data_IF_359511052170
#
_entry.id   IF_359511052170
#
_cell.length_a   1.000
_cell.length_b   1.000
_cell.length_c   1.000
_cell.angle_alpha   90.00
_cell.angle_beta   90.00
_cell.angle_gamma   90.00
#
_symmetry.space_group_name_H-M   'P 1'
#
loop_
_entity.id
_entity.type
_entity.pdbx_description
1 polymer ?
#
# COMPACT_ATOMS: atom_id res chain seq x y z
N UNK A 1 31.25 0.47 10.36
CA UNK A 1 30.30 1.92 9.91
C UNK A 1 31.01 2.43 8.80
N UNK A 2 30.27 2.08 7.64
CA UNK A 2 30.96 2.66 6.23
C UNK A 2 31.03 3.94 6.09
N UNK A 3 32.41 4.67 6.16
CA UNK A 3 31.87 6.06 6.00
C UNK A 3 32.52 6.40 4.26
N UNK A 4 32.76 5.68 3.73
CA UNK A 4 32.93 6.03 1.92
C UNK A 4 32.59 5.15 1.01
N UNK A 5 32.27 5.61 -0.31
CA UNK A 5 32.15 5.40 -1.58
C UNK A 5 33.08 4.67 -2.78
N UNK A 6 33.30 3.89 -3.16
CA UNK A 6 34.24 4.10 -4.16
C UNK A 6 33.55 4.65 -5.37
N UNK A 7 33.99 5.31 -6.01
CA UNK A 7 34.18 6.25 -7.19
C UNK A 7 35.03 6.09 -8.55
N UNK A 8 34.96 6.33 -9.50
CA UNK A 8 36.11 6.42 -10.95
C UNK A 8 37.03 6.97 -10.52
N UNK A 9 37.13 8.45 -9.29
CA UNK A 9 38.18 8.91 -9.22
C UNK A 9 38.97 8.71 -7.61
N UNK A 10 38.16 8.13 -6.98
CA UNK A 10 38.96 7.54 -5.67
C UNK A 10 37.80 7.10 -4.56
N UNK A 11 37.97 7.42 -3.66
CA UNK A 11 37.24 6.82 -2.30
C UNK A 11 36.80 8.08 -1.77
N UNK A 12 35.13 8.66 -2.44
CA UNK A 12 34.57 9.93 -1.32
C UNK A 12 34.02 9.22 0.09
N UNK A 13 34.64 10.29 0.91
CA UNK A 13 34.02 10.39 1.88
C UNK A 13 32.51 10.78 2.19
N UNK A 14 31.84 10.35 2.85
CA UNK A 14 30.49 10.41 3.11
C UNK A 14 30.35 11.40 4.23
N UNK A 15 31.44 11.79 4.80
CA UNK A 15 31.45 12.83 5.93
C UNK A 15 31.35 14.15 6.03
N UNK A 16 32.90 14.64 4.51
CA UNK A 16 32.48 15.85 3.97
C UNK A 16 32.70 15.71 3.00
N UNK A 17 32.25 14.62 1.98
CA UNK A 17 32.27 14.81 0.71
C UNK A 17 33.82 14.72 -0.10
N UNK A 18 35.02 14.73 0.05
CA UNK A 18 35.94 14.60 -0.20
C UNK A 18 36.50 13.24 -1.13
N UNK A 19 36.99 13.47 -1.86
CA UNK A 19 37.35 12.40 -2.61
C UNK A 19 38.82 12.18 -2.08
N UNK A 20 39.16 10.88 -1.59
CA UNK A 20 39.92 10.69 -1.50
C UNK A 20 40.49 8.97 -2.28
N UNK A 21 42.22 9.19 -2.08
CA UNK A 21 43.07 7.85 -2.91
C UNK A 21 42.41 6.83 -2.92
N UNK A 22 42.26 5.69 -3.74
CA UNK A 22 41.19 4.21 -3.28
C UNK A 22 42.06 3.92 -2.25
N UNK A 23 43.18 3.97 -1.74
CA UNK A 23 44.09 3.43 -0.55
C UNK A 23 43.66 4.29 0.80
N UNK A 24 42.90 5.03 0.49
CA UNK A 24 42.96 5.77 1.72
C UNK A 24 42.30 5.38 3.04
N UNK A 25 42.70 5.09 4.47
CA UNK A 25 42.24 4.65 4.88
C UNK A 25 40.83 5.86 6.40
N UNK A 26 41.34 7.05 5.79
CA UNK A 26 40.88 7.77 7.20
C UNK A 26 40.70 9.26 5.54
N UNK A 27 39.90 9.30 5.99
CA UNK A 27 39.71 10.80 5.28
C UNK A 27 40.54 12.05 5.15
N UNK A 28 41.18 12.49 4.15
CA UNK A 28 42.52 13.49 4.08
C UNK A 28 41.53 15.18 4.85
N UNK A 29 40.82 15.09 4.50
CA UNK A 29 39.90 16.76 4.74
C UNK A 29 39.23 16.40 6.52
N UNK A 30 38.19 15.46 6.87
CA UNK A 30 38.17 15.64 8.04
C UNK A 30 38.33 14.64 8.84
N UNK A 31 39.10 13.32 8.34
CA UNK A 31 39.69 12.49 9.49
C UNK A 31 38.95 11.33 9.97
N UNK A 32 37.64 11.20 8.95
CA UNK A 32 36.78 9.94 9.36
C UNK A 32 37.62 8.66 8.48
N UNK A 33 37.16 7.91 9.31
CA UNK A 33 37.44 6.25 8.98
C UNK A 33 37.38 5.80 7.62
N UNK A 34 37.73 5.57 6.43
CA UNK A 34 37.37 5.18 5.03
C UNK A 34 37.22 4.17 5.18
N UNK A 35 36.18 3.04 5.35
CA UNK A 35 36.20 1.33 5.09
C UNK A 35 34.84 1.29 3.42
N UNK A 36 35.85 0.83 2.49
CA UNK A 36 35.69 0.79 1.11
C UNK A 36 34.18 -0.53 1.32
N UNK A 37 32.63 -0.17 0.95
CA UNK A 37 31.64 -0.69 1.62
C UNK A 37 31.68 -1.58 -0.05
N UNK A 38 31.92 -3.00 0.41
CA UNK A 38 31.11 -3.75 -0.48
C UNK A 38 30.55 -5.28 -0.37
N UNK A 39 30.82 -5.49 1.55
CA UNK A 39 30.16 -6.64 2.43
C UNK A 39 29.15 -5.55 3.80
N UNK A 40 30.30 -5.27 4.14
CA UNK A 40 29.15 -5.14 5.14
C UNK A 40 28.14 -4.37 4.93
N UNK A 41 27.94 -2.80 3.64
CA UNK A 41 26.93 -2.45 3.28
C UNK A 41 25.61 -3.15 2.81
N UNK A 42 26.06 -3.74 1.62
CA UNK A 42 24.93 -5.41 1.29
C UNK A 42 24.22 -5.98 2.41
N UNK A 43 24.85 -6.06 3.46
CA UNK A 43 24.58 -6.95 5.05
C UNK A 43 23.78 -5.62 5.50
N UNK A 44 24.21 -4.78 5.53
CA UNK A 44 23.22 -3.66 6.03
C UNK A 44 22.06 -2.93 5.52
N UNK A 45 22.06 -3.20 4.03
CA UNK A 45 20.81 -2.72 3.63
C UNK A 45 19.68 -4.17 3.07
N UNK A 46 21.01 -5.55 3.08
CA UNK A 46 19.76 -6.32 3.13
C UNK A 46 19.24 -6.84 4.76
N UNK A 47 19.46 -5.97 5.58
CA UNK A 47 19.73 -6.07 6.86
C UNK A 47 17.83 -5.34 7.03
N UNK A 48 17.94 -4.27 6.47
CA UNK A 48 17.06 -3.18 6.47
C UNK A 48 15.73 -3.63 5.28
N UNK A 49 15.97 -4.65 4.14
CA UNK A 49 15.22 -5.21 3.58
C UNK A 49 14.27 -6.35 4.34
N UNK A 50 15.13 -6.58 5.16
CA UNK A 50 14.21 -7.93 6.25
C UNK A 50 13.68 -6.69 7.07
N UNK A 51 13.62 -5.71 7.94
CA UNK A 51 13.03 -5.28 8.51
C UNK A 51 11.39 -5.06 8.55
N UNK A 52 11.03 -4.39 6.40
CA UNK A 52 10.78 -4.20 6.02
C UNK A 52 9.46 -5.46 5.71
N UNK A 53 9.89 -6.12 5.83
CA UNK A 53 9.20 -7.31 5.34
C UNK A 53 8.93 -8.14 7.23
N UNK A 54 8.85 -7.21 7.92
CA UNK A 54 8.16 -7.66 9.75
C UNK A 54 7.04 -7.68 9.81
N UNK A 55 6.31 -8.67 10.26
CA UNK A 55 5.00 -8.50 10.28
C UNK A 55 4.18 -7.48 10.97
N UNK A 56 5.22 -6.64 12.07
CA UNK A 56 4.95 -5.17 12.72
C UNK A 56 4.78 -4.39 11.77
N UNK A 57 6.36 -4.18 10.80
CA UNK A 57 6.49 -3.44 10.22
C UNK A 57 5.29 -3.04 9.38
N UNK A 58 5.22 -4.65 8.42
CA UNK A 58 3.88 -4.76 7.08
C UNK A 58 2.32 -4.13 8.13
N UNK A 59 2.18 -4.25 9.23
CA UNK A 59 0.96 -3.84 10.00
C UNK A 59 0.74 -2.22 10.39
N UNK A 60 1.67 -1.75 10.65
CA UNK A 60 1.79 -0.27 10.83
C UNK A 60 1.90 0.45 8.90
N UNK A 61 2.44 -0.12 7.84
CA UNK A 61 2.40 0.22 6.47
C UNK A 61 0.88 0.20 6.05
N UNK A 62 0.00 -1.22 7.03
CA UNK A 62 -1.25 -1.07 6.20
C UNK A 62 -2.48 -0.02 6.87
N UNK A 63 -1.89 0.33 8.51
CA UNK A 63 -2.13 1.02 9.05
C UNK A 63 -1.97 2.75 8.42
N UNK A 64 -0.96 3.16 8.11
CA UNK A 64 -1.02 4.03 7.08
C UNK A 64 -1.74 4.04 5.56
N UNK A 65 -1.23 3.19 5.28
CA UNK A 65 -2.25 2.77 3.65
C UNK A 65 -3.63 3.47 3.88
N UNK A 66 -4.37 2.50 4.46
CA UNK A 66 -5.54 2.60 5.12
C UNK A 66 -6.20 3.98 5.94
N UNK A 67 -5.54 4.74 6.30
CA UNK A 67 -5.50 6.27 7.29
C UNK A 67 -5.17 7.46 6.45
N UNK A 68 -4.68 7.50 5.63
CA UNK A 68 -3.53 8.71 4.67
C UNK A 68 -4.62 9.17 3.56
N UNK A 69 -5.14 10.89 3.49
CA UNK A 69 -5.93 11.53 2.64
C UNK A 69 -5.51 11.23 1.35
N UNK A 70 -6.73 11.28 0.33
CA UNK A 70 -6.08 11.06 -0.95
C UNK A 70 -5.11 12.61 -1.02
N UNK A 71 -4.10 12.27 -1.89
CA UNK A 71 -2.73 13.27 -1.74
C UNK A 71 -1.73 13.32 -0.97
N UNK A 72 -1.68 12.80 0.21
CA UNK A 72 -0.87 11.80 0.93
C UNK A 72 0.12 10.82 0.87
N UNK A 73 1.00 11.30 1.91
CA UNK A 73 2.47 10.60 1.86
C UNK A 73 2.61 10.23 2.90
N UNK A 74 3.57 9.12 3.41
CA UNK A 74 3.96 8.21 4.62
C UNK A 74 5.50 8.14 3.97
N UNK A 75 6.51 8.53 4.69
CA UNK A 75 8.18 7.62 4.56
C UNK A 75 8.15 7.11 5.63
N UNK A 76 8.83 5.68 5.44
CA UNK A 76 9.01 4.74 6.61
C UNK A 76 10.81 4.96 6.36
N UNK A 77 11.34 5.10 7.42
CA UNK A 77 12.53 5.33 7.21
C UNK A 77 13.33 4.16 8.62
N UNK A 78 14.18 3.99 7.87
CA UNK A 78 14.91 2.33 7.90
C UNK A 78 14.86 2.10 10.14
N UNK A 79 15.73 3.76 10.33
CA UNK A 79 16.11 3.59 11.85
C UNK A 79 14.96 4.16 12.45
N UNK A 80 13.86 4.16 11.74
CA UNK A 80 12.45 4.89 12.86
C UNK A 80 11.65 3.77 13.21
N UNK A 81 10.64 4.09 14.16
CA UNK A 81 9.50 3.20 14.41
C UNK A 81 8.20 3.85 14.00
N UNK A 82 8.11 5.56 14.09
CA UNK A 82 6.94 6.14 13.08
C UNK A 82 7.14 6.99 12.17
N UNK A 83 6.82 6.13 10.72
CA UNK A 83 6.76 7.11 9.55
C UNK A 83 6.40 9.06 9.87
N UNK A 84 7.51 9.52 8.53
CA UNK A 84 6.90 10.72 8.55
C UNK A 84 5.67 10.85 7.72
N UNK A 85 4.97 11.36 8.50
CA UNK A 85 3.50 11.50 7.30
C UNK A 85 3.37 13.34 6.72
N UNK A 86 2.87 13.40 5.77
CA UNK A 86 2.32 14.15 4.86
C UNK A 86 1.06 14.44 4.13
N UNK A 87 0.15 15.18 5.04
CA UNK A 87 -1.50 15.04 4.68
C UNK A 87 -1.59 15.50 3.27
N UNK A 88 -0.47 16.42 2.72
CA UNK A 88 -0.86 16.51 1.11
C UNK A 88 0.61 16.94 1.06
N UNK A 89 1.46 16.53 -0.22
CA UNK A 89 2.51 16.71 -0.99
C UNK A 89 2.43 17.59 -2.22
N UNK A 90 3.45 18.37 -2.02
CA UNK A 90 3.05 19.62 -3.51
C UNK A 90 4.23 19.58 -4.28
N UNK A 91 5.73 20.01 -3.20
CA UNK A 91 7.01 19.43 -3.75
C UNK A 91 7.65 19.32 -2.28
N UNK A 92 7.78 18.08 -1.99
CA UNK A 92 8.37 17.40 -1.18
C UNK A 92 9.69 16.98 -1.70
N UNK A 93 11.04 17.83 -0.93
CA UNK A 93 12.48 18.01 -1.28
C UNK A 93 13.33 16.71 -0.21
N UNK A 94 13.79 15.89 -0.33
CA UNK A 94 14.64 15.21 0.45
C UNK A 94 15.79 15.35 0.52
N UNK A 95 16.52 16.08 1.99
CA UNK A 95 17.57 16.33 1.82
C UNK A 95 18.26 16.66 3.32
N UNK A 96 19.56 17.57 3.38
CA UNK A 96 19.93 17.86 4.77
C UNK A 96 20.13 19.41 4.69
N UNK A 97 19.11 20.32 3.86
CA UNK A 97 19.03 21.74 4.01
C UNK A 97 18.05 21.61 4.74
N UNK A 98 17.82 23.59 5.03
CA UNK A 98 16.98 24.23 5.37
C UNK A 98 15.85 24.68 4.28
N UNK A 99 14.21 24.25 4.62
CA UNK A 99 13.16 24.39 3.49
C UNK A 99 13.65 25.78 3.21
N UNK A 100 13.30 26.23 1.86
CA UNK A 100 12.67 27.70 1.29
C UNK A 100 11.75 27.83 1.10
N UNK A 101 11.17 28.94 1.01
CA UNK A 101 9.65 29.46 1.41
C UNK A 101 9.01 28.95 0.31
N UNK A 102 8.17 28.48 0.86
CA UNK A 102 7.10 27.60 0.11
C UNK A 102 7.23 25.88 -0.58
N UNK A 103 8.27 25.78 -0.05
CA UNK A 103 8.86 24.08 0.12
C UNK A 103 8.71 23.29 1.11
N UNK A 104 8.06 21.85 0.69
CA UNK A 104 7.93 21.07 1.77
C UNK A 104 9.20 20.25 2.02
N UNK A 105 9.97 20.61 2.68
CA UNK A 105 11.24 19.82 2.77
C UNK A 105 11.44 18.76 4.46
N UNK A 106 12.19 17.66 4.25
CA UNK A 106 12.54 17.06 5.24
C UNK A 106 13.95 17.10 5.53
N UNK A 107 14.55 17.54 6.31
CA UNK A 107 16.11 17.66 6.93
C UNK A 107 16.29 16.07 7.34
N UNK A 108 16.73 15.60 6.52
CA UNK A 108 17.13 14.03 7.04
C UNK A 108 18.63 13.85 7.43
N UNK A 109 19.07 14.90 7.95
CA UNK A 109 20.21 15.29 8.95
C UNK A 109 19.87 15.06 10.47
N UNK A 110 18.74 15.36 10.15
CA UNK A 110 17.72 14.94 12.04
C UNK A 110 17.18 14.15 11.91
N UNK A 111 17.06 13.06 11.39
CA UNK A 111 16.25 11.56 11.29
C UNK A 111 17.06 10.46 11.57
N UNK A 112 18.17 10.61 10.71
CA UNK A 112 18.71 9.46 10.81
C UNK A 112 20.20 9.57 10.67
N UNK A 113 21.09 8.64 11.28
CA UNK A 113 22.71 8.91 11.22
C UNK A 113 23.04 8.44 9.85
N UNK A 114 22.14 7.84 9.18
CA UNK A 114 23.05 7.77 7.48
C UNK A 114 22.61 8.92 6.50
N UNK A 115 22.00 10.24 7.14
CA UNK A 115 21.70 11.30 6.62
C UNK A 115 22.33 11.89 6.11
N UNK A 116 24.23 11.43 6.64
CA UNK A 116 25.55 12.35 6.33
C UNK A 116 25.47 11.76 4.90
N UNK A 117 25.56 10.53 4.26
CA UNK A 117 25.50 10.28 2.84
C UNK A 117 24.17 11.04 1.78
N UNK A 118 23.39 11.83 2.76
CA UNK A 118 22.38 12.96 1.38
C UNK A 118 23.09 14.15 1.28
N UNK A 119 22.96 14.23 0.10
CA UNK A 119 23.02 15.92 -0.43
C UNK A 119 22.15 16.70 0.44
N UNK A 120 22.42 18.11 0.63
CA UNK A 120 21.50 19.31 0.93
C UNK A 120 20.52 19.28 0.19
N UNK A 121 20.26 19.27 -0.92
CA UNK A 121 19.18 18.93 -1.78
C UNK A 121 19.19 17.81 -2.71
N UNK A 122 18.79 16.07 -2.00
CA UNK A 122 18.87 15.18 -2.81
C UNK A 122 18.01 14.95 -4.41
N UNK A 123 17.00 14.44 -3.84
CA UNK A 123 15.38 13.97 -4.42
C UNK A 123 14.42 15.16 -3.90
N UNK A 124 13.69 14.85 -5.32
CA UNK A 124 12.01 15.57 -4.88
C UNK A 124 11.16 14.69 -4.97
N UNK A 125 10.18 14.55 -4.35
CA UNK A 125 8.68 14.04 -4.36
C UNK A 125 7.83 14.83 -4.65
N UNK A 126 7.13 14.59 -6.04
CA UNK A 126 6.33 15.29 -6.89
C UNK A 126 5.03 14.39 -7.24
N UNK A 127 3.77 15.03 -6.82
CA UNK A 127 2.29 14.95 -7.45
C UNK A 127 2.86 14.33 -8.76
N UNK A 128 1.87 13.70 -9.09
CA UNK A 128 1.65 12.98 -11.01
C UNK A 128 0.27 12.58 -10.50
N UNK A 129 -0.19 12.33 -12.13
CA UNK A 129 -1.56 11.60 -12.31
C UNK A 129 -2.38 11.13 -11.65
N UNK A 130 -1.57 9.40 -11.59
CA UNK A 130 -1.32 8.69 -10.21
C UNK A 130 -1.06 8.20 -9.38
N UNK A 131 -0.32 9.22 -8.51
CA UNK A 131 0.06 9.42 -7.14
C UNK A 131 1.56 10.28 -7.41
N UNK A 132 2.18 9.70 -7.36
CA UNK A 132 3.81 10.54 -7.02
C UNK A 132 4.99 10.10 -7.87
N UNK A 133 5.69 10.44 -8.08
CA UNK A 133 7.21 10.60 -8.96
C UNK A 133 8.37 11.08 -8.05
N UNK A 134 9.03 10.32 -7.86
CA UNK A 134 11.06 10.81 -7.14
C UNK A 134 11.58 11.02 -8.78
N UNK A 135 12.50 12.13 -8.21
CA UNK A 135 13.74 12.76 -9.07
C UNK A 135 15.21 13.13 -8.45
N UNK A 136 16.11 12.56 -8.70
CA UNK A 136 17.51 12.77 -8.11
C UNK A 136 17.55 13.76 -8.87
N UNK A 137 18.21 15.28 -7.84
CA UNK A 137 18.20 16.52 -7.97
C UNK A 137 20.03 16.80 -8.49
N UNK A 138 20.68 16.03 -8.75
CA UNK A 138 22.14 15.73 -9.11
C UNK A 138 23.03 15.45 -8.04
N UNK A 139 22.70 14.94 -6.88
CA UNK A 139 22.84 13.99 -5.97
C UNK A 139 24.41 13.22 -5.70
N UNK A 140 25.07 13.91 -5.03
CA UNK A 140 26.68 13.29 -5.18
C UNK A 140 26.58 11.83 -4.62
N UNK A 141 25.79 11.31 -4.19
CA UNK A 141 25.84 9.55 -3.84
C UNK A 141 24.84 9.05 -4.75
N UNK A 142 23.78 9.72 -5.52
CA UNK A 142 22.63 8.98 -6.24
C UNK A 142 21.43 8.92 -5.87
N UNK A 143 20.72 8.71 -6.01
CA UNK A 143 19.16 8.17 -5.45
C UNK A 143 19.20 6.42 -6.45
N UNK A 144 18.25 6.16 -5.62
CA UNK A 144 17.90 4.70 -5.87
C UNK A 144 16.62 4.22 -5.74
N UNK A 145 15.96 3.80 -6.84
CA UNK A 145 14.56 3.54 -6.64
C UNK A 145 14.46 1.69 -7.16
N UNK A 146 13.93 1.05 -5.83
CA UNK A 146 14.05 0.31 -5.27
C UNK A 146 15.82 -0.81 -5.42
N UNK A 147 16.08 -1.50 -6.51
CA UNK A 147 17.45 -1.86 -7.14
C UNK A 147 18.15 -0.64 -8.18
N UNK A 148 17.51 0.00 -8.57
CA UNK A 148 18.11 0.97 -10.05
C UNK A 148 18.37 2.21 -9.74
N UNK A 149 19.49 2.33 -10.62
CA UNK A 149 19.82 3.97 -9.88
C UNK A 149 18.75 5.03 -10.95
N UNK A 150 18.65 5.96 -10.40
CA UNK A 150 17.88 7.15 -11.02
C UNK A 150 18.76 8.06 -11.99
N UNK A 151 18.31 8.55 -13.12
CA UNK A 151 19.27 9.49 -13.73
C UNK A 151 18.36 11.29 -12.96
N UNK A 152 19.93 11.42 -12.98
CA UNK A 152 19.18 12.65 -12.60
C UNK A 152 18.49 14.06 -13.60
N UNK A 153 17.70 14.52 -12.62
CA UNK A 153 16.53 15.15 -13.03
C UNK A 153 15.37 14.72 -14.11
N UNK A 154 15.24 13.81 -14.56
CA UNK A 154 14.82 12.93 -14.66
C UNK A 154 13.09 12.24 -13.72
N UNK A 155 11.83 12.32 -14.01
CA UNK A 155 10.97 12.05 -13.27
C UNK A 155 10.51 10.46 -13.51
N UNK A 156 10.47 9.69 -12.33
CA UNK A 156 10.20 8.21 -11.94
C UNK A 156 9.15 8.17 -11.40
N UNK A 157 8.14 7.49 -11.66
CA UNK A 157 6.76 7.16 -11.07
C UNK A 157 7.42 6.18 -10.09
N UNK A 158 6.48 6.65 -8.67
CA UNK A 158 6.26 5.74 -7.98
C UNK A 158 5.09 5.09 -7.40
N UNK A 159 5.32 3.78 -6.98
CA UNK A 159 4.07 2.71 -6.49
C UNK A 159 4.39 2.76 -4.87
N UNK A 160 2.94 2.73 -4.32
CA UNK A 160 3.07 2.66 -2.71
C UNK A 160 3.89 1.44 -2.73
N UNK A 161 4.50 1.24 -1.52
CA UNK A 161 5.44 0.02 -1.30
C UNK A 161 6.78 0.02 -1.86
N UNK A 162 7.06 0.93 -2.87
CA UNK A 162 8.64 1.12 -2.87
C UNK A 162 9.41 1.66 -2.09
N UNK A 163 11.15 1.32 -2.42
CA UNK A 163 11.76 1.78 -1.34
C UNK A 163 12.75 2.16 -2.44
N UNK A 164 12.68 3.82 -1.63
CA UNK A 164 13.79 4.98 -2.03
C UNK A 164 14.84 5.21 -1.44
N UNK A 165 16.06 5.25 -2.07
CA UNK A 165 17.23 4.85 -0.92
C UNK A 165 18.01 6.12 -1.58
N UNK A 166 18.34 7.12 -0.95
CA UNK A 166 19.36 8.26 -0.71
C UNK A 166 20.97 8.51 -0.22
N UNK A 167 21.64 8.01 -1.47
CA UNK A 167 23.33 7.53 -0.83
C UNK A 167 22.59 6.34 -0.23
N UNK A 168 23.01 6.14 1.57
CA UNK A 168 22.83 5.31 2.20
C UNK A 168 21.69 5.03 2.86
N UNK A 169 21.26 5.96 3.13
CA UNK A 169 19.60 6.42 3.86
C UNK A 169 18.23 5.42 3.16
N UNK A 170 17.96 4.43 2.90
CA UNK A 170 16.30 3.63 2.77
C UNK A 170 15.58 4.27 3.47
N UNK A 171 14.14 4.06 2.29
CA UNK A 171 13.14 4.68 2.95
C UNK A 171 12.32 4.10 2.30
N UNK A 172 11.44 3.49 2.99
CA UNK A 172 9.89 2.90 2.12
C UNK A 172 8.77 3.93 1.82
N UNK A 173 8.06 4.02 0.47
CA UNK A 173 6.96 5.34 0.56
C UNK A 173 5.36 4.57 0.81
N UNK A 174 4.80 5.11 1.22
CA UNK A 174 3.49 4.28 1.54
C UNK A 174 2.33 5.60 0.95
N UNK A 175 1.71 5.70 0.17
CA UNK A 175 0.44 6.61 -0.16
C UNK A 175 -1.00 5.81 -0.35
N UNK A 176 -2.07 6.14 -0.34
CA UNK A 176 -3.06 5.39 -0.92
C UNK A 176 -2.84 5.83 -2.40
N UNK A 177 -2.66 4.39 -3.24
CA UNK A 177 -3.04 4.27 -4.26
C UNK A 177 -4.15 5.28 -4.96
N UNK A 178 -4.40 6.28 -5.37
CA UNK A 178 -5.24 7.24 -5.95
C UNK A 178 -5.64 5.95 -7.28
N UNK A 179 -6.85 5.05 -6.89
CA UNK A 179 -6.92 3.78 -8.07
C UNK A 179 -7.41 4.38 -9.74
N UNK A 180 -6.46 5.46 -10.78
CA UNK A 180 -7.30 5.96 -11.59
C UNK A 180 -6.38 4.82 -12.56
N UNK A 181 -6.09 3.78 -12.43
CA UNK A 181 -6.02 2.93 -13.58
C UNK A 181 -6.40 1.17 -13.12
N UNK A 182 -7.58 1.08 -13.34
CA UNK A 182 -8.20 -0.27 -13.28
C UNK A 182 -8.75 -1.00 -12.21
N UNK A 183 -9.91 -0.25 -11.51
CA UNK A 183 -10.82 -1.19 -10.71
C UNK A 183 -11.16 -2.72 -10.96
N UNK A 184 -10.11 -3.58 -10.33
CA UNK A 184 -10.35 -4.87 -10.29
C UNK A 184 -10.38 -5.60 -8.85
N UNK A 185 -11.56 -6.44 -8.42
CA UNK A 185 -12.12 -7.51 -7.71
C UNK A 185 -11.66 -8.54 -8.37
N UNK A 186 -10.81 -9.16 -7.75
CA UNK A 186 -10.79 -10.93 -8.39
C UNK A 186 -11.27 -11.58 -7.38
N UNK A 187 -12.73 -12.61 -8.08
CA UNK A 187 -12.93 -13.60 -7.27
C UNK A 187 -12.51 -14.89 -7.76
N UNK A 188 -11.92 -15.62 -6.67
CA UNK A 188 -11.50 -17.16 -7.19
C UNK A 188 -12.40 -18.33 -6.63
N UNK A 189 -12.52 -19.17 -7.43
CA UNK A 189 -13.89 -20.16 -7.07
C UNK A 189 -12.77 -21.08 -6.70
N UNK A 190 -12.92 -21.20 -5.60
CA UNK A 190 -12.52 -22.91 -4.77
C UNK A 190 -13.19 -24.09 -4.99
N UNK A 191 -12.98 -25.22 -5.45
CA UNK A 191 -13.22 -26.18 -5.13
C UNK A 191 -12.95 -27.36 -3.75
N UNK A 192 -13.83 -26.97 -2.86
CA UNK A 192 -13.75 -26.89 -1.33
C UNK A 192 -13.70 -28.76 -1.21
N UNK A 193 -14.03 -29.61 -1.86
CA UNK A 193 -14.43 -30.83 -1.43
C UNK A 193 -13.93 -31.76 -2.77
N UNK A 194 -13.13 -32.57 -3.08
CA UNK A 194 -12.48 -33.28 -3.93
C UNK A 194 -13.37 -34.98 -4.38
N UNK A 195 -14.52 -34.34 -4.16
CA UNK A 195 -16.02 -35.31 -5.00
C UNK A 195 -16.87 -34.49 -5.78
N UNK A 196 -16.75 -34.74 -6.88
CA UNK A 196 -18.10 -33.91 -7.55
C UNK A 196 -18.07 -32.67 -8.15
N UNK A 197 -16.97 -32.21 -8.02
CA UNK A 197 -16.40 -30.73 -9.06
C UNK A 197 -15.41 -30.49 -9.53
N UNK A 198 -15.08 -31.15 -11.08
CA UNK A 198 -13.95 -30.79 -12.06
C UNK A 198 -13.42 -29.49 -12.08
N UNK A 199 -12.79 -28.89 -11.63
CA UNK A 199 -12.40 -27.09 -11.60
C UNK A 199 -12.81 -26.96 -12.95
N UNK A 200 -12.98 -27.86 -14.03
CA UNK A 200 -12.52 -27.23 -15.55
C UNK A 200 -14.29 -26.93 -15.74
N UNK A 201 -15.41 -27.45 -15.02
CA UNK A 201 -16.90 -27.02 -15.09
C UNK A 201 -17.71 -25.86 -14.32
N UNK A 202 -17.90 -24.61 -14.02
CA UNK A 202 -18.87 -24.11 -13.93
C UNK A 202 -20.21 -24.40 -14.34
N UNK A 203 -21.19 -25.14 -13.08
CA UNK A 203 -22.37 -25.37 -13.51
C UNK A 203 -23.00 -25.01 -13.21
N UNK A 204 -24.08 -24.64 -14.11
CA UNK A 204 -25.53 -23.23 -14.10
C UNK A 204 -26.10 -23.62 -12.34
N UNK A 205 -26.26 -24.37 -11.70
CA UNK A 205 -26.33 -24.40 -10.68
C UNK A 205 -25.30 -23.81 -9.38
N UNK A 206 -23.99 -24.04 -9.70
CA UNK A 206 -23.40 -23.37 -8.84
C UNK A 206 -23.11 -21.73 -9.33
N UNK A 207 -23.43 -21.87 -10.24
CA UNK A 207 -23.28 -20.03 -10.62
C UNK A 207 -24.75 -19.51 -10.10
N UNK A 208 -25.85 -20.30 -9.76
CA UNK A 208 -27.23 -19.12 -9.87
C UNK A 208 -27.12 -19.47 -7.95
N UNK A 209 -26.45 -20.69 -7.53
CA UNK A 209 -26.32 -21.04 -5.70
C UNK A 209 -25.27 -19.74 -5.29
N UNK A 210 -24.21 -19.52 -5.71
CA UNK A 210 -23.00 -18.78 -5.26
C UNK A 210 -22.39 -18.00 -5.78
N UNK A 211 -22.21 -17.80 -6.44
CA UNK A 211 -21.63 -16.51 -7.73
C UNK A 211 -22.95 -14.98 -7.65
N UNK A 212 -23.96 -16.04 -8.36
CA UNK A 212 -24.88 -14.65 -8.52
C UNK A 212 -25.52 -14.25 -7.38
N UNK A 213 -25.73 -14.75 -6.29
CA UNK A 213 -25.95 -13.96 -4.92
C UNK A 213 -25.03 -13.29 -4.51
N UNK A 214 -23.69 -13.68 -4.81
CA UNK A 214 -22.80 -13.00 -4.36
C UNK A 214 -22.57 -11.43 -5.07
N UNK A 215 -22.53 -11.77 -6.06
CA UNK A 215 -22.68 -10.64 -6.98
C UNK A 215 -23.69 -9.16 -6.97
N UNK A 216 -24.86 -10.24 -6.46
CA UNK A 216 -26.06 -9.43 -6.40
C UNK A 216 -26.09 -8.77 -4.87
N UNK A 217 -25.30 -9.20 -4.19
CA UNK A 217 -25.11 -8.20 -2.90
C UNK A 217 -23.76 -7.60 -3.03
N UNK A 218 -22.97 -7.80 -3.91
CA UNK A 218 -21.86 -6.68 -4.32
C UNK A 218 -22.62 -5.34 -4.84
N UNK A 219 -23.01 -5.78 -5.98
CA UNK A 219 -23.82 -4.18 -6.44
C UNK A 219 -24.66 -3.70 -5.41
N UNK A 220 -25.83 -4.12 -4.85
CA UNK A 220 -26.53 -4.03 -4.11
C UNK A 220 -25.48 -2.95 -2.67
N UNK A 221 -24.23 -3.36 -2.32
CA UNK A 221 -23.49 -2.75 -1.43
C UNK A 221 -22.89 -1.25 -2.37
N UNK A 222 -22.79 -1.53 -3.64
CA UNK A 222 -21.81 -0.40 -4.31
C UNK A 222 -23.09 1.10 -4.75
N UNK A 223 -24.62 0.41 -4.81
CA UNK A 223 -25.83 1.08 -5.24
C UNK A 223 -26.01 1.76 -3.68
N UNK A 224 -26.02 0.97 -2.40
CA UNK A 224 -26.49 2.01 -1.01
C UNK A 224 -25.11 3.21 -1.10
N UNK A 225 -23.88 2.23 -1.62
CA UNK A 225 -22.89 3.33 -1.49
C UNK A 225 -23.04 5.08 -2.50
N UNK A 226 -23.15 4.60 -3.40
CA UNK A 226 -23.55 5.26 -4.35
C UNK A 226 -24.74 6.12 -4.30
N UNK A 227 -25.97 6.01 -3.62
CA UNK A 227 -26.89 6.60 -3.03
C UNK A 227 -26.57 7.30 -2.26
N UNK A 228 -25.83 6.63 -1.17
CA UNK A 228 -25.30 7.47 0.28
C UNK A 228 -24.39 9.18 -0.24
N UNK A 229 -23.90 9.19 -1.77
CA UNK A 229 -22.78 9.46 -2.37
C UNK A 229 -23.38 10.91 -3.41
N UNK A 230 -25.36 10.53 -3.70
CA UNK A 230 -25.78 11.67 -4.43
C UNK A 230 -24.78 10.97 -5.78
N UNK A 231 -24.12 10.38 -6.26
CA UNK A 231 -23.71 9.58 -7.15
C UNK A 231 -24.93 8.05 -8.23
N UNK A 232 -25.04 8.63 -9.70
CA UNK A 232 -25.51 7.96 -9.92
C UNK A 232 -25.38 6.45 -9.81
N UNK A 233 -26.24 5.30 -10.06
CA UNK A 233 -25.77 4.07 -9.92
C UNK A 233 -25.35 3.20 -11.04
N UNK A 234 -24.26 2.97 -10.83
CA UNK A 234 -23.45 2.03 -11.68
C UNK A 234 -23.52 0.59 -11.25
N UNK A 235 -23.82 -0.21 -12.17
CA UNK A 235 -23.71 -1.80 -12.22
C UNK A 235 -22.14 -2.02 -11.99
N UNK A 236 -22.10 -3.13 -11.75
CA UNK A 236 -21.12 -4.28 -10.97
C UNK A 236 -20.30 -5.03 -12.60
N UNK A 237 -19.33 -4.81 -13.40
CA UNK A 237 -19.21 -5.55 -14.80
C UNK A 237 -18.14 -6.57 -14.26
N UNK A 238 -18.36 -7.52 -15.28
CA UNK A 238 -17.54 -8.80 -15.67
C UNK A 238 -16.79 -8.08 -16.76
N UNK A 239 -15.23 -8.02 -16.41
CA UNK A 239 -14.55 -7.16 -16.95
C UNK A 239 -13.49 -8.34 -18.09
N UNK A 240 -13.21 -9.67 -17.01
CA UNK A 240 -12.56 -10.99 -17.69
C UNK A 240 -12.75 -12.26 -17.02
N UNK A 241 -12.80 -12.82 -17.51
CA UNK A 241 -12.97 -14.28 -16.50
C UNK A 241 -11.82 -15.41 -17.20
N UNK A 242 -10.96 -16.02 -16.45
CA UNK A 242 -9.32 -16.78 -16.47
C UNK A 242 -9.52 -18.23 -15.66
N UNK A 243 -9.19 -18.98 -16.64
CA UNK A 243 -8.44 -20.26 -16.04
C UNK A 243 -7.65 -20.10 -14.90
N UNK A 244 -7.21 -20.82 -14.18
CA UNK A 244 -5.46 -20.50 -12.96
C UNK A 244 -5.88 -22.19 -12.56
N UNK A 245 -4.77 -22.47 -12.44
CA UNK A 245 -3.96 -24.02 -11.57
C UNK A 245 -5.62 -24.19 -10.36
N UNK A 246 -5.28 -22.97 -9.53
CA UNK A 246 -6.28 -23.15 -8.39
C UNK A 246 -7.51 -22.48 -8.57
N UNK A 247 -8.65 -22.32 -9.81
CA UNK A 247 -9.76 -22.36 -10.01
C UNK A 247 -10.06 -21.42 -11.10
N UNK A 248 -11.11 -20.77 -11.42
CA UNK A 248 -11.43 -19.97 -12.04
C UNK A 248 -11.27 -18.42 -11.32
N UNK A 249 -10.75 -17.72 -12.23
CA UNK A 249 -10.54 -16.20 -11.79
C UNK A 249 -11.59 -14.93 -12.35
N UNK A 250 -12.55 -14.40 -11.65
CA UNK A 250 -13.62 -13.28 -12.47
C UNK A 250 -12.85 -11.79 -11.68
N UNK A 251 -12.28 -11.10 -12.93
CA UNK A 251 -11.95 -10.31 -12.45
C UNK A 251 -13.05 -8.79 -12.73
N UNK A 252 -13.45 -7.87 -12.03
CA UNK A 252 -15.19 -7.32 -11.56
C UNK A 252 -14.36 -5.88 -12.01
N UNK A 253 -14.86 -4.95 -12.58
CA UNK A 253 -14.54 -3.41 -12.42
C UNK A 253 -15.95 -3.12 -11.31
N UNK A 254 -15.64 -2.22 -10.52
CA UNK A 254 -16.50 -2.11 -9.51
C UNK A 254 -15.74 -0.68 -9.20
N UNK A 255 -16.97 0.62 -8.73
CA UNK A 255 -16.66 2.03 -8.16
C UNK A 255 -15.67 1.63 -7.25
N UNK A 256 -14.60 2.88 -7.03
CA UNK A 256 -13.66 2.93 -6.07
C UNK A 256 -14.05 2.86 -4.54
N UNK A 257 -15.14 3.79 -4.41
CA UNK A 257 -15.43 3.77 -2.99
C UNK A 257 -15.84 2.42 -2.36
N UNK A 258 -16.27 1.65 -3.36
CA UNK A 258 -17.28 0.38 -3.24
C UNK A 258 -15.70 -0.95 -2.66
N UNK A 259 -14.89 -0.25 -3.87
CA UNK A 259 -13.80 -1.49 -3.31
C UNK A 259 -13.29 -0.97 -1.89
N UNK A 260 -13.12 0.72 -1.76
CA UNK A 260 -12.37 1.05 -0.69
C UNK A 260 -13.21 0.05 0.59
N UNK A 261 -14.42 0.64 0.38
CA UNK A 261 -15.53 -0.55 2.50
C UNK A 261 -14.74 -2.00 1.88
N UNK A 262 -14.87 -2.27 1.00
CA UNK A 262 -14.95 -3.53 0.43
C UNK A 262 -13.21 -4.21 1.68
N UNK A 263 -12.26 -2.79 0.96
CA UNK A 263 -11.42 -3.81 1.68
C UNK A 263 -10.71 -3.24 2.97
N UNK A 264 -11.33 -2.14 3.88
CA UNK A 264 -11.27 -1.79 4.81
C UNK A 264 -12.11 -1.85 6.05
N UNK A 265 -13.17 -2.37 5.80
CA UNK A 265 -14.22 -3.02 6.44
C UNK A 265 -14.39 -4.96 6.11
N UNK A 266 -15.32 -5.20 5.03
CA UNK A 266 -15.47 -5.97 4.54
C UNK A 266 -15.05 -7.31 4.43
N UNK A 267 -13.86 -7.27 4.21
CA UNK A 267 -12.93 -8.38 3.53
C UNK A 267 -11.87 -8.70 5.16
N UNK A 268 -11.59 -7.63 5.99
CA UNK A 268 -10.84 -8.24 7.17
C UNK A 268 -11.56 -8.59 8.21
N UNK A 269 -13.34 -8.04 8.35
CA UNK A 269 -14.35 -8.90 9.26
C UNK A 269 -14.96 -10.35 8.47
N UNK A 270 -14.66 -10.94 7.58
CA UNK A 270 -14.98 -11.80 6.59
C UNK A 270 -14.08 -12.97 7.21
N UNK A 271 -12.79 -12.83 7.05
CA UNK A 271 -11.76 -13.02 7.79
C UNK A 271 -11.41 -13.55 8.84
N UNK A 272 -12.25 -13.06 9.96
CA UNK A 272 -12.19 -13.22 11.19
C UNK A 272 -13.63 -14.00 11.44
N UNK A 273 -14.99 -13.97 11.02
CA UNK A 273 -16.11 -14.64 10.77
C UNK A 273 -15.46 -15.90 11.01
N UNK A 274 -14.79 -16.17 9.46
CA UNK A 274 -14.56 -17.59 8.96
C UNK A 274 -13.60 -18.27 9.93
N UNK A 275 -12.55 -17.38 10.40
CA UNK A 275 -11.86 -18.18 11.40
C UNK A 275 -13.01 -18.81 12.70
N UNK A 276 -13.93 -17.83 12.76
CA UNK A 276 -14.22 -17.86 14.14
C UNK A 276 -15.66 -19.20 14.08
N UNK A 277 -16.46 -19.18 12.82
CA UNK A 277 -17.35 -20.02 12.16
C UNK A 277 -16.90 -21.33 12.44
N UNK A 278 -15.39 -21.23 12.17
CA UNK A 278 -15.01 -22.75 11.66
C UNK A 278 -14.80 -23.11 13.13
N UNK A 279 -14.33 -22.05 14.76
CA UNK A 279 -14.09 -22.71 15.73
C UNK A 279 -15.31 -23.30 16.47
N UNK A 280 -16.17 -22.29 16.03
CA UNK A 280 -17.86 -22.50 17.08
C UNK A 280 -18.62 -23.00 16.19
N UNK A 281 -19.03 -24.39 16.06
CA UNK A 281 -20.22 -24.85 15.64
C UNK A 281 -21.78 -24.74 15.76
N UNK A 282 -21.34 -24.41 17.04
CA UNK A 282 -23.01 -24.16 18.21
C UNK A 282 -24.15 -22.92 18.32
N UNK A 283 -23.31 -21.76 17.73
CA UNK A 283 -23.89 -20.20 17.94
C UNK A 283 -23.69 -19.44 16.71
N UNK A 284 -23.98 -20.11 15.07
CA UNK A 284 -23.44 -19.07 14.11
C UNK A 284 -24.56 -18.45 13.96
N UNK A 285 -25.97 -17.82 14.21
CA UNK A 285 -26.98 -17.44 14.09
C UNK A 285 -26.64 -16.11 14.49
N UNK A 286 -26.86 -15.97 15.47
CA UNK A 286 -27.76 -14.52 15.99
C UNK A 286 -25.95 -14.20 16.88
N UNK A 287 -24.79 -14.65 16.40
CA UNK A 287 -23.43 -14.22 16.07
C UNK A 287 -23.30 -13.23 14.96
N UNK A 288 -23.89 -13.94 13.84
CA UNK A 288 -23.93 -13.22 12.49
C UNK A 288 -24.26 -12.52 12.55
N UNK A 289 -25.62 -11.95 12.98
CA UNK A 289 -26.38 -10.65 13.39
C UNK A 289 -25.98 -9.72 13.86
N UNK A 290 -25.80 -9.84 15.19
CA UNK A 290 -25.00 -8.65 15.81
C UNK A 290 -23.61 -8.32 15.38
N UNK A 291 -22.67 -8.93 14.69
CA UNK A 291 -21.69 -8.57 13.83
C UNK A 291 -22.02 -7.73 12.83
N UNK A 292 -22.60 -8.37 11.87
CA UNK A 292 -23.37 -7.54 11.02
C UNK A 292 -23.83 -6.54 11.45
N UNK A 293 -24.69 -6.04 12.40
CA UNK A 293 -24.98 -4.63 12.79
C UNK A 293 -24.34 -3.77 13.24
N UNK A 294 -22.86 -4.58 14.05
CA UNK A 294 -21.94 -3.84 14.28
C UNK A 294 -20.95 -3.46 13.00
N UNK A 295 -20.37 -4.02 11.79
CA UNK A 295 -20.32 -3.70 10.48
C UNK A 295 -20.90 -2.69 10.00
N UNK A 296 -22.18 -3.30 9.66
CA UNK A 296 -23.10 -2.00 9.26
C UNK A 296 -23.10 -0.71 9.71
N UNK A 297 -22.75 -0.16 11.00
CA UNK A 297 -22.52 1.08 11.47
C UNK A 297 -21.34 1.43 11.29
N UNK A 298 -20.29 0.33 11.18
CA UNK A 298 -18.83 1.27 10.86
C UNK A 298 -18.73 1.70 9.63
N UNK A 299 -19.67 1.21 8.43
CA UNK A 299 -19.31 1.34 7.04
C UNK A 299 -20.25 2.46 6.92
N UNK A 300 -21.82 3.09 7.47
CA UNK A 300 -22.34 3.90 7.65
C UNK A 300 -21.46 5.34 8.30
N UNK A 301 -20.83 4.84 9.38
CA UNK A 301 -20.04 5.55 9.33
C UNK A 301 -18.73 6.45 8.72
N UNK A 302 -17.79 5.55 7.82
CA UNK A 302 -17.20 5.98 7.06
C UNK A 302 -17.57 6.62 6.08
N UNK A 303 -18.65 6.19 5.57
CA UNK A 303 -19.46 6.94 4.57
C UNK A 303 -20.05 8.42 4.59
N UNK A 304 -19.82 9.21 5.62
CA UNK A 304 -19.63 10.69 5.90
C UNK A 304 -21.52 10.91 5.50
N UNK A 305 -21.92 10.51 5.90
CA UNK A 305 -23.71 10.46 5.13
C UNK A 305 -23.87 12.08 5.79
N UNK A 306 -23.71 13.51 5.32
CA UNK A 306 -24.59 14.48 5.20
C UNK A 306 -26.07 14.49 5.11
N UNK A 307 -26.72 13.19 4.86
CA UNK A 307 -28.05 13.09 4.88
C UNK A 307 -28.66 12.86 6.51
N UNK A 308 -29.30 13.90 7.03
CA UNK A 308 -29.79 13.80 8.37
C UNK A 308 -30.68 12.87 8.31
N UNK A 309 -30.75 11.67 8.13
CA UNK A 309 -31.15 10.53 8.00
C UNK A 309 -31.04 9.72 6.45
N UNK A 310 -30.79 8.58 6.55
CA UNK A 310 -30.63 7.65 5.39
C UNK A 310 -32.19 7.04 5.60
N UNK A 311 -32.47 6.74 4.23
CA UNK A 311 -34.00 6.56 4.08
C UNK A 311 -33.83 4.83 5.23
N UNK A 312 -35.01 5.20 5.64
CA UNK A 312 -35.13 3.41 6.54
C UNK A 312 -34.55 2.09 5.98
N UNK A 313 -34.57 2.36 4.84
CA UNK A 313 -34.41 1.08 4.39
C UNK A 313 -32.87 0.60 3.67
N UNK A 314 -32.19 1.39 4.08
CA UNK A 314 -30.41 1.58 3.68
C UNK A 314 -29.91 0.72 4.46
N UNK A 315 -30.15 0.58 6.41
CA UNK A 315 -29.66 0.22 6.65
C UNK A 315 -29.50 -1.55 6.27
N UNK A 316 -31.27 -2.12 6.66
CA UNK A 316 -31.32 -3.34 6.13
C UNK A 316 -31.08 -3.85 5.18
N UNK A 317 -30.93 -3.39 4.02
CA UNK A 317 -30.55 -3.40 2.58
C UNK A 317 -29.19 -3.85 2.34
N UNK A 318 -28.28 -3.03 3.54
CA UNK A 318 -26.76 -3.15 3.78
C UNK A 318 -26.45 -4.55 4.50
N UNK A 319 -27.46 -4.66 5.69
CA UNK A 319 -27.07 -5.88 6.58
C UNK A 319 -28.00 -7.17 5.37
N UNK A 320 -28.81 -7.18 4.92
CA UNK A 320 -28.94 -8.21 3.84
C UNK A 320 -27.95 -8.49 2.83
N UNK A 321 -27.00 -7.37 2.42
CA UNK A 321 -26.16 -7.27 1.57
C UNK A 321 -24.91 -7.90 2.22
N UNK A 322 -24.68 -7.68 3.30
CA UNK A 322 -23.11 -8.06 4.47
C UNK A 322 -23.74 -10.28 4.78
N UNK A 323 -25.09 -9.93 4.83
CA UNK A 323 -25.17 -11.41 5.55
C UNK A 323 -24.78 -12.56 4.09
N UNK A 324 -25.57 -12.34 2.81
CA UNK A 324 -25.11 -12.79 1.89
C UNK A 324 -23.66 -12.82 1.73
N UNK A 325 -23.05 -11.72 1.66
CA UNK A 325 -21.12 -11.80 1.49
C UNK A 325 -20.67 -13.07 2.42
N UNK A 326 -21.40 -12.52 3.80
CA UNK A 326 -20.64 -13.05 5.31
C UNK A 326 -20.98 -14.89 4.95
N UNK A 327 -22.11 -15.49 4.42
CA UNK A 327 -22.15 -17.13 4.10
C UNK A 327 -21.55 -17.61 2.73
N UNK A 328 -21.46 -16.82 1.83
CA UNK A 328 -20.88 -16.92 0.81
C UNK A 328 -18.99 -17.52 0.86
N UNK A 329 -19.17 -19.25 0.57
CA UNK A 329 -18.15 -19.77 0.67
C UNK A 329 -17.30 -19.45 -0.88
N UNK A 330 -16.92 -18.28 -1.37
CA UNK A 330 -16.29 -17.51 -2.56
C UNK A 330 -15.31 -16.69 -1.63
N UNK A 331 -14.04 -17.44 -2.11
CA UNK A 331 -12.81 -16.22 -1.94
C UNK A 331 -12.54 -15.52 -2.54
N UNK A 332 -12.68 -14.05 -2.16
CA UNK A 332 -12.55 -13.24 -2.86
C UNK A 332 -11.13 -12.46 -2.68
N UNK A 333 -9.89 -12.62 -3.27
CA UNK A 333 -8.36 -12.01 -3.42
C UNK A 333 -8.37 -11.01 -4.19
N UNK A 334 -7.51 -10.36 -3.88
CA UNK A 334 -6.71 -9.03 -4.65
C UNK A 334 -5.74 -9.87 -5.59
N UNK A 335 -5.65 -9.45 -6.84
CA UNK A 335 -4.49 -9.25 -7.65
C UNK A 335 -4.51 -7.77 -8.25
N UNK A 336 -3.57 -7.22 -7.60
CA UNK A 336 -3.08 -5.96 -7.42
C UNK A 336 -2.09 -5.35 -7.03
#
# INVERSE_FOLDING_TARGET
>A
MSHAIESKDGLFCLYCQHTNQWHATHCQQCGARLVAANSQLEAELKQQEESWTSGTHQAQFNKYLNSLPPGGLALFVSDRADPLTFPFVKNLILGRDAAHTGEQMVDVARLSQLGHSVSRRHAVILPATSGFTCSDLGSTNGTWLNLEMLEPGKPYPLQSGDQIRLGLLAMQVCFPVEDTAVKRLNILIKGRNTLEVHPHQLRPHYLLMHLSPFLQALNELQEIINLSQGQPPHDIQIHSIHERPAGIAIDLEIHPKTLHIWRTHISPWRDQYTEFANRDRKHPISFLEQAIEELSHQIFAALHTNTTKPSHSLPERLEAALTILAVSQLEAHWTG
#
